data_IF_341514306986
#
_entry.id   IF_341514306986
#
_cell.length_a   1.000
_cell.length_b   1.000
_cell.length_c   1.000
_cell.angle_alpha   90.00
_cell.angle_beta   90.00
_cell.angle_gamma   90.00
#
_symmetry.space_group_name_H-M   'P 1'
#
loop_
_entity.id
_entity.type
_entity.pdbx_description
1 polymer ?
#
# COMPACT_ATOMS: atom_id res chain seq x y z
N UNK A 1 -5.21 -2.62 -5.10
CA UNK A 1 -5.67 -1.11 -4.71
C UNK A 1 -4.78 -0.92 -3.84
N UNK A 2 -5.09 -1.70 -2.82
CA UNK A 2 -3.94 -1.34 -1.16
C UNK A 2 -2.69 -1.41 -1.41
N UNK A 3 -2.07 -2.02 -2.34
CA UNK A 3 -0.23 -2.72 -2.50
C UNK A 3 0.05 -1.21 -3.70
N UNK A 4 -1.06 -1.29 -4.75
CA UNK A 4 -1.07 -0.46 -5.59
C UNK A 4 -0.92 1.36 -4.87
N UNK A 5 -1.56 1.34 -4.03
CA UNK A 5 -1.45 2.63 -3.08
C UNK A 5 -0.04 2.67 -2.56
N UNK A 6 0.34 1.61 -1.84
CA UNK A 6 1.51 1.38 -0.88
C UNK A 6 2.63 1.73 -1.57
N UNK A 7 2.81 1.35 -3.16
CA UNK A 7 3.56 1.77 -3.71
C UNK A 7 3.74 3.03 -4.59
N UNK A 8 2.93 4.16 -4.27
CA UNK A 8 2.63 5.35 -5.01
C UNK A 8 3.35 6.08 -3.88
N UNK A 9 3.36 5.51 -2.28
CA UNK A 9 3.89 6.63 -1.33
C UNK A 9 5.44 6.89 -1.02
N UNK A 10 5.58 7.93 -1.14
CA UNK A 10 7.63 8.70 -1.59
C UNK A 10 8.32 7.68 -0.51
N UNK A 11 7.39 7.76 0.90
CA UNK A 11 8.86 6.69 1.88
C UNK A 11 9.02 5.13 1.35
N UNK A 12 8.24 4.66 0.33
CA UNK A 12 8.55 3.45 0.28
C UNK A 12 8.99 2.84 -1.20
N UNK A 13 9.97 2.50 -0.91
CA UNK A 13 11.25 1.94 -2.00
C UNK A 13 10.06 0.70 -2.85
N UNK A 14 10.34 0.22 -1.68
CA UNK A 14 9.65 -1.81 -2.21
C UNK A 14 9.28 -2.56 -0.86
N UNK A 15 7.80 -2.50 -0.89
CA UNK A 15 6.86 -3.23 0.01
C UNK A 15 7.56 -5.08 0.23
N UNK A 16 7.92 -5.35 1.19
CA UNK A 16 8.15 -7.05 1.33
C UNK A 16 6.77 -7.75 1.45
N UNK A 17 6.40 -7.89 1.30
CA UNK A 17 5.23 -8.86 0.85
C UNK A 17 4.83 -10.88 1.12
N UNK A 18 4.42 -10.83 1.85
CA UNK A 18 4.34 -11.95 2.62
C UNK A 18 3.15 -13.18 2.21
N UNK A 19 3.20 -14.02 1.71
CA UNK A 19 1.52 -15.11 1.12
C UNK A 19 2.24 -16.47 1.13
N UNK A 20 0.88 -17.37 1.56
CA UNK A 20 1.03 -18.60 1.66
C UNK A 20 0.00 -19.73 0.57
N UNK A 21 -0.71 -18.15 -0.87
CA UNK A 21 -1.35 -18.54 -1.48
C UNK A 21 -0.33 -17.96 -2.65
N UNK A 22 -0.83 -18.78 -4.02
CA UNK A 22 0.02 -18.31 -5.60
C UNK A 22 -1.00 -17.40 -6.01
N UNK A 23 -2.15 -17.32 -5.81
CA UNK A 23 -3.22 -16.56 -6.28
C UNK A 23 -3.13 -14.99 -5.83
N UNK A 24 -2.66 -15.27 -4.38
CA UNK A 24 -2.42 -13.56 -3.83
C UNK A 24 -0.51 -13.12 -4.21
N UNK A 25 0.08 -14.34 -4.52
CA UNK A 25 0.92 -13.20 -5.19
C UNK A 25 1.21 -13.08 -6.51
N UNK A 26 0.23 -13.49 -7.14
CA UNK A 26 -0.02 -12.66 -8.29
C UNK A 26 -0.65 -11.76 -8.79
N UNK A 27 -2.06 -11.51 -7.66
CA UNK A 27 -2.48 -10.57 -7.14
C UNK A 27 -1.20 -9.42 -7.26
N UNK A 28 -0.81 -9.55 -6.08
CA UNK A 28 0.35 -8.72 -5.51
C UNK A 28 1.38 -8.09 -6.52
N UNK A 29 1.88 -8.76 -7.92
CA UNK A 29 2.28 -8.76 -8.89
C UNK A 29 1.42 -7.80 -9.63
N UNK A 30 0.23 -8.12 -10.03
CA UNK A 30 -0.91 -7.49 -10.78
C UNK A 30 -0.96 -5.60 -10.24
N UNK A 31 -0.48 -5.78 -8.85
CA UNK A 31 -0.92 -4.23 -8.09
C UNK A 31 0.83 -3.20 -8.86
N UNK A 32 1.43 -3.85 -9.51
CA UNK A 32 2.41 -3.14 -10.41
C UNK A 32 1.73 -1.93 -11.17
N UNK A 33 0.92 -2.72 -12.08
CA UNK A 33 0.15 -2.49 -13.00
C UNK A 33 -0.87 -1.81 -13.34
N UNK A 34 -1.11 -1.08 -11.86
CA UNK A 34 -2.21 -0.95 -11.32
C UNK A 34 -1.59 1.25 -11.34
N UNK A 35 -1.82 2.27 -11.91
CA UNK A 35 -1.29 3.41 -12.01
C UNK A 35 -3.09 4.21 -10.99
N UNK A 36 -2.83 5.03 -9.99
CA UNK A 36 -3.85 5.68 -9.58
C UNK A 36 -3.35 7.14 -9.48
N UNK A 37 -4.59 7.84 -10.30
CA UNK A 37 -4.67 9.48 -10.34
C UNK A 37 -4.06 9.36 -8.95
N UNK A 38 -3.32 11.35 -8.76
CA UNK A 38 -3.51 11.79 -7.59
C UNK A 38 -4.91 12.53 -6.43
N UNK A 39 -6.00 12.35 -7.72
CA UNK A 39 -7.45 12.45 -7.01
C UNK A 39 -7.78 11.09 -6.13
N UNK A 40 -7.10 10.01 -6.65
CA UNK A 40 -7.42 8.52 -6.14
C UNK A 40 -6.29 8.45 -5.09
N UNK A 41 -5.50 9.01 -5.17
CA UNK A 41 -4.75 8.69 -3.86
C UNK A 41 -5.01 9.58 -2.57
N UNK A 42 -5.56 10.62 -3.00
CA UNK A 42 -6.12 11.81 -2.16
C UNK A 42 -7.34 11.11 -1.31
N UNK A 43 -8.04 10.53 -2.07
CA UNK A 43 -9.73 9.80 -1.77
C UNK A 43 -8.98 8.88 -0.67
N UNK A 44 -7.96 8.03 -0.85
CA UNK A 44 -7.59 6.77 -0.37
C UNK A 44 -7.21 7.53 1.09
N UNK A 45 -6.42 8.47 1.20
CA UNK A 45 -6.01 9.39 1.97
C UNK A 45 -6.57 9.77 3.14
N UNK A 46 -7.41 10.25 2.52
CA UNK A 46 -8.71 11.48 3.55
C UNK A 46 -8.83 10.50 4.72
N UNK A 47 -9.21 9.43 4.52
CA UNK A 47 -9.55 8.30 5.96
C UNK A 47 -8.45 8.18 7.51
N UNK A 48 -6.73 8.38 6.48
CA UNK A 48 -6.36 7.98 7.10
C UNK A 48 -5.95 9.10 8.17
N UNK A 49 -5.66 8.78 9.62
CA UNK A 49 -5.17 9.30 10.79
C UNK A 49 -3.87 8.61 11.47
N UNK A 50 -3.07 9.50 11.61
CA UNK A 50 -1.76 8.95 12.39
C UNK A 50 -2.32 8.42 13.49
N UNK A 51 -1.55 6.78 14.00
CA UNK A 51 -1.69 6.28 15.53
C UNK A 51 -0.88 6.49 16.17
N UNK A 52 -1.07 6.65 17.62
CA UNK A 52 0.14 6.99 18.67
C UNK A 52 0.91 5.67 18.86
N UNK A 53 2.38 6.20 19.00
CA UNK A 53 2.95 5.42 19.42
C UNK A 53 3.12 4.18 20.44
N UNK A 54 2.52 2.85 20.65
CA UNK A 54 2.22 2.49 21.52
C UNK A 54 3.87 1.67 22.25
N UNK A 55 4.08 2.03 23.22
CA UNK A 55 5.18 1.22 24.16
C UNK A 55 6.57 1.26 23.93
N UNK A 56 7.01 2.80 23.99
CA UNK A 56 8.43 2.81 23.81
C UNK A 56 8.73 3.66 25.26
N UNK A 57 9.59 3.10 26.05
CA UNK A 57 10.02 4.29 27.06
C UNK A 57 11.70 4.08 26.54
#
# INVERSE_FOLDING_TARGET
IALAWLLHQEAVDAPIVGTTSVEHLEDAVAALEIDLSDSDCEFLEEPYEPVPVNGHE
#
